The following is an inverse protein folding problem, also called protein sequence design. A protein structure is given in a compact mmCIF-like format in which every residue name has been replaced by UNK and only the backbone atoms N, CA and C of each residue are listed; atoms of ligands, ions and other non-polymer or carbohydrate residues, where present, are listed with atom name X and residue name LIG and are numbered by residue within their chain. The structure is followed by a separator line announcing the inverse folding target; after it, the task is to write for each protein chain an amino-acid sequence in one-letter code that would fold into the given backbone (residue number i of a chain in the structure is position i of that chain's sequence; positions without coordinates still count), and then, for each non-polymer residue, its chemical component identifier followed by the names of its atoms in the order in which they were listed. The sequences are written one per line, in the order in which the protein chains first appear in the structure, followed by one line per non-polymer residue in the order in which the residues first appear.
data_IF_861491763470
#
_entry.id   IF_861491763470
#
_cell.length_a   1.000
_cell.length_b   1.000
_cell.length_c   1.000
_cell.angle_alpha   90.00
_cell.angle_beta   90.00
_cell.angle_gamma   90.00
#
_symmetry.space_group_name_H-M   'P 1'
#
loop_
_entity.id
_entity.type
_entity.pdbx_description
1 polymer ?
#
# COMPACT_ATOMS: atom_id res chain seq x y z
N UNK A 1 -13.11 2.71 -21.61
CA UNK A 1 -12.01 2.62 -21.12
C UNK A 1 -12.01 1.68 -19.93
N UNK A 2 -11.53 1.08 -20.09
CA UNK A 2 -11.21 -0.13 -18.71
C UNK A 2 -10.54 0.87 -17.42
N UNK A 3 -11.21 0.71 -16.58
CA UNK A 3 -10.61 1.59 -15.18
C UNK A 3 -9.32 1.36 -15.32
N UNK A 4 -8.25 1.67 -14.66
CA UNK A 4 -7.07 1.03 -14.28
C UNK A 4 -7.10 0.72 -12.27
N UNK A 5 -7.60 -0.56 -12.59
CA UNK A 5 -7.69 -0.89 -11.01
C UNK A 5 -6.18 -0.76 -10.34
N UNK A 6 -5.83 0.18 -9.74
CA UNK A 6 -4.96 0.75 -8.99
C UNK A 6 -4.79 0.29 -7.68
N UNK A 7 -4.13 -0.61 -6.86
CA UNK A 7 -3.62 -0.81 -5.90
C UNK A 7 -2.54 0.13 -4.91
N UNK A 8 -3.15 0.75 -3.96
CA UNK A 8 -1.46 1.45 -3.53
C UNK A 8 -1.32 0.35 -1.92
N UNK A 9 -0.14 0.02 -1.84
CA UNK A 9 0.74 -0.56 -0.32
C UNK A 9 1.27 0.29 0.44
N UNK A 10 0.60 0.21 1.54
CA UNK A 10 1.10 1.47 2.60
C UNK A 10 2.24 0.98 3.01
N UNK A 11 3.12 0.09 2.31
CA UNK A 11 4.16 0.28 2.75
C UNK A 11 5.56 0.79 2.15
N UNK A 12 6.80 0.95 2.85
CA UNK A 12 7.85 1.14 2.38
C UNK A 12 8.86 0.14 2.32
N UNK A 13 8.62 -1.59 2.54
CA UNK A 13 8.99 -2.13 2.65
C UNK A 13 9.12 -2.97 1.25
N UNK A 14 10.57 -2.37 0.29
CA UNK A 14 10.60 -3.33 -0.90
C UNK A 14 10.00 -4.88 -1.28
N UNK A 15 10.44 -5.79 -0.18
CA UNK A 15 10.03 -6.74 0.14
C UNK A 15 9.03 -7.18 0.07
N UNK A 16 7.75 -6.78 0.60
CA UNK A 16 6.83 -6.85 0.67
C UNK A 16 5.67 -6.51 -0.12
N UNK A 17 6.26 -5.53 -0.90
CA UNK A 17 5.73 -4.73 -2.25
C UNK A 17 6.03 -5.24 -3.44
N UNK A 18 6.99 -6.20 -3.49
CA UNK A 18 7.10 -6.98 -4.60
C UNK A 18 6.54 -8.18 -4.25
N UNK A 19 6.22 -8.99 -3.31
CA UNK A 19 5.32 -9.61 -3.01
C UNK A 19 3.62 -9.69 -3.52
N UNK A 20 3.64 -8.13 -3.15
CA UNK A 20 2.06 -7.71 -3.44
C UNK A 20 2.06 -7.50 -5.40
N UNK A 21 3.12 -7.08 -5.62
CA UNK A 21 3.16 -7.00 -7.32
C UNK A 21 2.97 -8.67 -7.76
N UNK A 22 3.66 -9.74 -7.40
CA UNK A 22 3.38 -10.78 -7.59
C UNK A 22 2.23 -11.36 -8.04
N UNK A 23 1.67 -10.75 -6.95
CA UNK A 23 0.18 -11.57 -6.75
C UNK A 23 -0.69 -10.83 -7.50
N UNK A 24 -0.96 -9.53 -7.57
CA UNK A 24 -1.80 -8.85 -8.33
C UNK A 24 -1.65 -8.10 -9.70
N UNK A 25 -0.16 -8.18 -9.86
CA UNK A 25 -0.39 -7.39 -11.50
C UNK A 25 -0.62 -8.66 -12.61
N UNK A 26 -0.45 -9.89 -12.52
CA UNK A 26 -1.23 -11.14 -13.46
C UNK A 26 -2.51 -11.05 -12.81
N UNK A 27 -3.74 -10.39 -12.30
CA UNK A 27 -4.83 -10.18 -12.07
C UNK A 27 -5.47 -8.42 -12.57
N UNK A 28 -4.35 -7.79 -13.45
CA UNK A 28 -4.57 -6.81 -13.72
C UNK A 28 -4.73 -5.65 -13.31
N UNK A 29 -4.12 -5.93 -11.98
CA UNK A 29 -4.11 -4.76 -10.91
C UNK A 29 -2.60 -4.39 -10.74
N UNK A 30 -2.52 -2.44 -10.76
CA UNK A 30 -1.41 -1.47 -10.75
C UNK A 30 -0.94 -1.38 -9.53
N UNK A 31 0.17 -1.74 -9.14
CA UNK A 31 0.82 -2.04 -7.50
C UNK A 31 1.69 -0.77 -7.68
N UNK A 32 1.25 -0.06 -6.76
CA UNK A 32 1.85 1.75 -6.15
C UNK A 32 2.09 1.20 -4.66
N UNK A 33 3.43 2.10 -3.97
CA UNK A 33 3.55 1.83 -2.79
C UNK A 33 4.05 3.36 -2.42
N UNK A 34 3.95 3.38 -0.57
CA UNK A 34 4.26 4.64 -0.06
C UNK A 34 5.65 5.00 -0.83
N UNK A 35 6.82 4.92 -1.36
CA UNK A 35 7.16 4.94 -1.98
C UNK A 35 7.34 5.53 -3.46
N UNK A 36 6.07 5.88 -4.06
CA UNK A 36 5.73 6.56 -4.85
C UNK A 36 5.02 7.80 -4.49
N UNK A 37 4.85 8.10 -3.39
CA UNK A 37 4.33 8.79 -2.65
C UNK A 37 5.16 10.25 -1.56
N UNK A 38 5.96 10.69 -2.10
CA UNK A 38 7.51 11.12 -1.42
C UNK A 38 6.89 12.64 -0.54
N UNK A 39 5.73 12.81 -0.74
CA UNK A 39 5.15 14.24 0.04
C UNK A 39 4.22 13.75 0.86
N UNK A 40 4.23 12.51 0.78
CA UNK A 40 2.88 11.93 2.29
C UNK A 40 3.61 11.97 3.63
N UNK A 41 2.63 12.58 4.50
CA UNK A 41 2.95 12.64 5.81
C UNK A 41 2.93 11.50 6.69
N UNK A 42 4.21 11.44 7.55
CA UNK A 42 4.31 10.21 8.54
C UNK A 42 3.11 9.98 9.21
N UNK A 43 2.98 8.50 9.01
CA UNK A 43 1.64 7.98 9.55
C UNK A 43 1.47 7.11 10.85
N UNK A 44 1.25 7.96 11.59
CA UNK A 44 1.16 7.58 13.14
C UNK A 44 0.60 6.36 13.34
N UNK A 45 1.68 5.28 13.62
CA UNK A 45 0.92 3.64 14.00
C UNK A 45 0.53 3.94 15.56
N UNK A 46 -0.27 4.53 16.27
CA UNK A 46 -0.73 4.71 17.63
C UNK A 46 -1.69 3.48 17.54
N UNK A 47 -1.95 2.33 17.25
CA UNK A 47 -2.80 1.30 17.49
C UNK A 47 -2.45 0.45 18.18
N UNK A 48 -2.80 -0.09 19.32
CA UNK A 48 -2.40 -1.28 20.15
C UNK A 48 -1.92 -2.66 19.42
N UNK A 49 -2.54 -2.71 18.42
CA UNK A 49 -2.55 -4.29 17.86
C UNK A 49 -1.90 -3.83 15.74
N UNK A 50 -1.09 -4.98 15.14
CA UNK A 50 -0.76 -5.13 14.14
C UNK A 50 -1.63 -5.01 13.11
N UNK A 51 -3.50 -5.15 13.29
CA UNK A 51 -4.46 -4.78 12.56
C UNK A 51 -5.25 -3.36 12.68
N UNK A 52 -4.81 -3.03 13.87
CA UNK A 52 -5.15 -1.33 13.98
C UNK A 52 -4.23 -0.70 13.29
N UNK A 53 -2.76 -1.00 13.61
CA UNK A 53 -1.95 -0.46 12.94
C UNK A 53 -1.87 -0.89 10.81
N UNK A 54 -2.49 -1.54 10.36
CA UNK A 54 -2.83 -1.97 9.19
C UNK A 54 -3.27 -1.18 8.74
N UNK A 55 -4.94 -0.90 9.45
CA UNK A 55 -5.83 0.19 9.26
C UNK A 55 -5.63 1.33 9.26
N UNK A 56 -4.90 1.78 10.09
CA UNK A 56 -4.63 3.41 10.19
C UNK A 56 -3.91 3.89 9.06
N UNK A 57 -2.75 2.86 8.21
CA UNK A 57 -2.08 3.23 7.40
C UNK A 57 -3.01 3.08 6.41
N UNK A 58 -3.84 1.80 5.93
CA UNK A 58 -4.81 2.08 4.90
C UNK A 58 -6.24 3.13 4.47
N UNK A 59 -6.42 3.68 5.98
CA UNK A 59 -6.49 5.13 5.50
C UNK A 59 -6.49 5.87 5.33
N UNK A 60 -5.11 6.22 5.92
CA UNK A 60 -4.47 7.72 5.46
C UNK A 60 -3.88 7.71 4.20
N UNK A 61 -3.89 6.43 3.18
CA UNK A 61 -3.32 6.32 2.03
C UNK A 61 -4.65 6.81 0.84
#
# INVERSE_FOLDING_TARGET
MSEEKTIVVASTNAGKIREFKEMLEPKGYTVKSLADFPDMPEIEENGTTFSENAKIKAESV
#
